data_IF_963349719288
#
_entry.id   IF_963349719288
#
_cell.length_a   1.000
_cell.length_b   1.000
_cell.length_c   1.000
_cell.angle_alpha   90.00
_cell.angle_beta   90.00
_cell.angle_gamma   90.00
#
_symmetry.space_group_name_H-M   'P 1'
#
loop_
_entity.id
_entity.type
_entity.pdbx_description
1 polymer ?
#
# COMPACT_ATOMS: atom_id res chain seq x y z
N UNK A 1 -14.03 10.42 1.62
CA UNK A 1 -13.42 9.49 2.63
C UNK A 1 -12.76 9.74 4.15
N UNK A 2 -12.10 11.02 4.28
CA UNK A 2 -11.40 11.58 5.34
C UNK A 2 -12.28 12.63 5.56
N UNK A 3 -13.48 12.86 5.57
CA UNK A 3 -14.33 13.97 5.99
C UNK A 3 -14.48 15.19 5.33
N UNK A 4 -13.78 15.34 4.14
CA UNK A 4 -13.94 16.82 3.01
C UNK A 4 -15.02 16.74 2.45
N UNK A 5 -16.08 17.70 2.33
CA UNK A 5 -16.80 17.88 1.22
C UNK A 5 -17.11 18.21 0.05
N UNK A 6 -15.54 19.69 0.15
CA UNK A 6 -15.38 20.07 -1.12
C UNK A 6 -13.89 19.79 -0.81
N UNK A 7 -13.39 20.19 -2.77
CA UNK A 7 -11.94 19.91 -2.69
C UNK A 7 -11.71 20.86 -3.61
N UNK A 8 -10.66 21.69 -3.06
CA UNK A 8 -9.47 23.22 -3.56
C UNK A 8 -8.56 22.45 -4.41
N UNK A 9 -8.41 23.53 -5.49
CA UNK A 9 -7.06 22.51 -6.86
C UNK A 9 -6.57 24.10 -7.23
N UNK A 10 -5.57 24.36 -7.20
CA UNK A 10 -4.80 25.11 -7.33
C UNK A 10 -3.15 24.69 -8.35
N UNK A 11 -2.37 23.38 -8.24
CA UNK A 11 -1.32 23.30 -8.90
C UNK A 11 -1.91 22.40 -9.76
N UNK A 12 -3.37 21.72 -9.55
CA UNK A 12 -3.37 20.96 -10.85
C UNK A 12 -4.49 22.16 -12.29
N UNK A 13 -4.93 23.01 -11.62
CA UNK A 13 -4.92 24.11 -12.79
C UNK A 13 -3.56 24.57 -13.52
N UNK A 14 -3.01 24.93 -12.93
CA UNK A 14 -1.65 25.68 -13.36
C UNK A 14 -1.00 24.56 -14.81
N UNK A 15 -1.46 23.30 -14.22
CA UNK A 15 -0.54 22.21 -14.33
C UNK A 15 -1.23 21.65 -16.11
N UNK A 16 -2.49 21.71 -15.90
CA UNK A 16 -3.64 20.98 -16.69
C UNK A 16 -4.97 21.75 -17.21
N UNK A 17 -4.40 23.35 -17.18
CA UNK A 17 -5.42 24.22 -17.12
C UNK A 17 -7.15 24.02 -16.35
N UNK A 18 -7.93 24.55 -17.15
CA UNK A 18 -9.41 24.49 -16.47
C UNK A 18 -10.11 23.73 -16.78
N UNK A 19 -9.65 23.42 -17.86
CA UNK A 19 -10.67 21.65 -18.39
C UNK A 19 -10.27 20.64 -17.31
N UNK A 20 -9.64 20.84 -16.31
CA UNK A 20 -9.47 19.70 -15.87
C UNK A 20 -10.62 19.13 -14.72
N UNK A 21 -11.50 20.53 -14.61
CA UNK A 21 -12.33 20.34 -13.64
C UNK A 21 -13.78 19.00 -14.76
N UNK A 22 -13.43 18.94 -16.16
CA UNK A 22 -14.46 17.94 -17.12
C UNK A 22 -13.83 16.22 -16.66
N UNK A 23 -12.92 16.63 -16.40
CA UNK A 23 -12.47 14.89 -15.86
C UNK A 23 -12.69 15.00 -14.32
N UNK A 24 -12.10 15.37 -13.48
CA UNK A 24 -12.81 15.85 -12.15
C UNK A 24 -13.74 14.97 -11.79
N UNK A 25 -14.73 15.60 -12.27
CA UNK A 25 -16.35 15.38 -12.25
C UNK A 25 -16.48 14.29 -12.47
N UNK A 26 -16.15 13.54 -14.11
CA UNK A 26 -16.79 12.44 -14.65
C UNK A 26 -16.19 11.34 -13.78
N UNK A 27 -14.08 11.49 -13.77
CA UNK A 27 -14.19 10.46 -12.68
C UNK A 27 -14.52 10.03 -11.37
N UNK A 28 -14.86 11.10 -11.09
CA UNK A 28 -15.86 11.27 -9.05
C UNK A 28 -17.29 10.48 -9.65
N UNK A 29 -17.82 10.69 -10.69
CA UNK A 29 -19.26 9.88 -11.03
C UNK A 29 -18.81 8.23 -11.45
N UNK A 30 -17.64 8.25 -11.65
CA UNK A 30 -16.96 6.56 -12.25
C UNK A 30 -17.05 5.93 -10.63
N UNK A 31 -15.82 6.91 -10.31
CA UNK A 31 -15.75 5.77 -9.01
C UNK A 31 -16.83 5.49 -7.81
N UNK A 32 -17.38 6.53 -7.93
CA UNK A 32 -18.81 6.66 -7.10
C UNK A 32 -19.98 5.33 -7.85
N UNK A 33 -19.56 4.97 -8.77
CA UNK A 33 -21.05 3.68 -9.68
C UNK A 33 -19.76 2.83 -9.53
N UNK A 34 -19.08 2.56 -9.52
CA UNK A 34 -18.09 1.29 -9.36
C UNK A 34 -17.92 0.76 -7.98
N UNK A 35 -17.96 1.99 -6.55
CA UNK A 35 -18.31 1.14 -5.53
C UNK A 35 -19.57 1.13 -4.75
N UNK A 36 -20.39 1.53 -5.78
CA UNK A 36 -21.71 1.26 -5.76
C UNK A 36 -22.39 2.32 -4.50
N UNK A 37 -22.09 3.68 -4.77
CA UNK A 37 -22.32 4.70 -3.92
C UNK A 37 -23.41 5.75 -4.74
N UNK A 38 -24.71 5.68 -4.04
CA UNK A 38 -25.63 6.71 -4.50
C UNK A 38 -25.27 8.17 -4.62
N UNK A 39 -25.04 8.72 -3.50
CA UNK A 39 -24.25 10.26 -3.20
C UNK A 39 -22.73 10.18 -2.67
N UNK A 40 -22.03 11.32 -3.07
CA UNK A 40 -20.92 11.89 -2.70
C UNK A 40 -20.88 12.13 -0.77
N UNK A 41 -22.46 12.01 -0.38
CA UNK A 41 -22.45 12.01 1.32
C UNK A 41 -21.84 10.83 1.83
N UNK A 42 -22.26 9.41 0.86
CA UNK A 42 -22.42 8.37 1.38
C UNK A 42 -20.31 7.78 1.52
N UNK A 43 -19.79 8.39 1.26
CA UNK A 43 -18.60 8.67 1.04
C UNK A 43 -17.05 10.11 2.02
N UNK A 44 -18.55 11.00 2.76
CA UNK A 44 -17.77 11.47 3.15
C UNK A 44 -17.83 10.93 4.43
N UNK A 45 -16.28 10.69 5.09
CA UNK A 45 -16.13 10.80 6.80
C UNK A 45 -16.04 9.00 6.88
N UNK A 46 -16.38 8.24 5.25
CA UNK A 46 -16.15 6.73 5.69
C UNK A 46 -14.76 5.31 6.22
N UNK A 47 -13.54 6.67 5.80
CA UNK A 47 -12.42 6.20 6.42
C UNK A 47 -12.17 6.37 7.95
N UNK A 48 -13.05 7.27 8.30
CA UNK A 48 -12.86 8.09 9.71
C UNK A 48 -12.36 6.75 10.56
N UNK A 49 -14.04 5.81 10.73
CA UNK A 49 -13.83 4.54 11.61
C UNK A 49 -12.45 4.05 11.85
N UNK A 50 -11.41 3.94 10.54
CA UNK A 50 -10.08 3.19 10.27
C UNK A 50 -9.07 4.09 11.23
N UNK A 51 -9.26 5.23 11.33
CA UNK A 51 -8.45 6.10 12.04
C UNK A 51 -8.37 5.87 13.99
N UNK A 52 -7.35 5.13 14.26
CA UNK A 52 -7.16 4.81 15.44
C UNK A 52 -5.65 5.50 16.17
N UNK A 53 -5.87 5.75 17.70
CA UNK A 53 -4.50 5.89 18.29
C UNK A 53 -3.04 4.74 17.97
N UNK A 54 -2.00 5.20 18.34
CA UNK A 54 -0.74 4.46 18.14
C UNK A 54 -0.73 3.51 18.63
N UNK A 55 -1.30 3.38 20.05
CA UNK A 55 -1.42 2.28 20.97
C UNK A 55 -2.37 1.18 20.72
N UNK A 56 -3.67 1.64 19.72
CA UNK A 56 -4.70 0.60 19.31
C UNK A 56 -4.02 0.09 18.19
N UNK A 57 -2.95 0.04 17.36
CA UNK A 57 -2.80 -0.38 16.28
C UNK A 57 -1.99 -1.61 16.90
N UNK A 58 -2.92 -2.34 16.06
CA UNK A 58 -2.37 -3.97 16.00
C UNK A 58 -0.91 -4.55 15.64
N UNK A 59 -0.02 -4.69 16.69
CA UNK A 59 1.44 -5.00 16.42
C UNK A 59 2.01 -6.56 16.76
N UNK A 60 0.55 -7.04 16.92
CA UNK A 60 0.87 -8.89 17.68
C UNK A 60 1.54 -9.36 16.46
N UNK A 61 1.24 -8.92 15.26
CA UNK A 61 1.74 -10.10 14.27
C UNK A 61 2.82 -9.07 13.17
N UNK A 62 2.77 -10.23 11.76
CA UNK A 62 4.19 -9.79 11.02
C UNK A 62 3.23 -9.49 9.42
N UNK A 63 3.31 -9.47 9.00
CA UNK A 63 2.79 -9.46 7.34
C UNK A 63 4.30 -9.82 6.35
N UNK A 64 4.65 -10.90 5.95
CA UNK A 64 5.47 -11.00 5.37
C UNK A 64 5.28 -10.74 3.63
N UNK A 65 6.44 -9.84 2.88
CA UNK A 65 5.75 -9.77 1.34
C UNK A 65 6.17 -11.04 0.70
N UNK A 66 4.74 -11.37 -0.07
CA UNK A 66 4.40 -12.42 -1.15
C UNK A 66 5.23 -12.00 -2.46
N UNK A 67 6.57 -12.06 -2.93
CA UNK A 67 7.34 -12.13 -3.97
C UNK A 67 6.48 -12.92 -5.55
N UNK A 68 5.75 -12.19 -6.26
CA UNK A 68 5.58 -13.00 -7.30
C UNK A 68 6.28 -12.78 -8.81
N UNK A 69 7.30 -13.96 -8.90
CA UNK A 69 8.04 -14.37 -9.63
C UNK A 69 8.29 -14.34 -11.32
N UNK A 70 6.67 -14.24 -11.24
CA UNK A 70 6.78 -14.65 -12.97
C UNK A 70 6.50 -13.10 -12.90
N UNK A 71 5.76 -12.13 -12.68
CA UNK A 71 5.77 -10.41 -12.61
C UNK A 71 7.26 -10.12 -12.30
N UNK A 72 8.38 -10.53 -12.05
CA UNK A 72 9.23 -9.69 -11.36
C UNK A 72 9.84 -9.80 -12.55
N UNK A 73 10.85 -8.32 -13.01
CA UNK A 73 11.36 -8.05 -14.03
C UNK A 73 12.80 -7.71 -13.48
N UNK A 74 13.60 -8.46 -12.71
CA UNK A 74 14.57 -8.39 -11.93
C UNK A 74 15.47 -6.98 -12.23
N UNK A 75 14.77 -5.70 -11.56
CA UNK A 75 15.15 -4.56 -11.39
C UNK A 75 15.88 -4.15 -9.98
N UNK A 76 15.88 -5.23 -8.85
CA UNK A 76 16.72 -4.99 -7.78
C UNK A 76 16.31 -3.57 -7.00
N UNK A 77 15.27 -3.11 -7.50
CA UNK A 77 14.58 -2.06 -6.35
C UNK A 77 14.26 -2.21 -5.24
N UNK A 78 13.79 -3.68 -4.70
CA UNK A 78 13.05 -3.86 -3.38
C UNK A 78 14.30 -4.30 -2.73
N UNK A 79 15.26 -4.77 -3.35
CA UNK A 79 16.63 -5.34 -2.54
C UNK A 79 16.90 -3.51 -1.99
N UNK A 80 17.52 -2.87 -2.73
CA UNK A 80 18.42 -1.60 -2.46
C UNK A 80 17.57 -0.92 -1.90
N UNK A 81 16.21 -1.23 -1.81
CA UNK A 81 15.27 -0.06 -0.89
C UNK A 81 15.21 -1.07 0.70
N UNK A 82 15.46 -1.96 0.77
CA UNK A 82 15.53 -2.69 2.24
C UNK A 82 16.60 -2.89 2.47
N UNK A 83 18.02 -2.72 2.13
CA UNK A 83 19.32 -2.77 2.45
C UNK A 83 19.56 -1.52 2.43
N UNK A 84 19.56 -0.19 2.04
CA UNK A 84 19.93 1.26 2.53
C UNK A 84 18.85 1.52 3.26
N UNK A 85 17.35 1.60 3.38
CA UNK A 85 16.30 2.19 3.72
C UNK A 85 15.36 1.54 4.82
N UNK A 86 16.13 -0.01 4.89
CA UNK A 86 14.92 -0.85 5.45
C UNK A 86 15.46 -1.67 6.44
N UNK A 87 15.67 -3.16 6.64
CA UNK A 87 16.11 -3.64 7.13
C UNK A 87 17.19 -4.81 7.06
N UNK A 88 18.13 -5.12 5.74
CA UNK A 88 18.59 -5.90 5.39
C UNK A 88 18.39 -7.23 5.28
N UNK A 89 16.84 -7.46 4.74
CA UNK A 89 15.72 -8.14 5.30
C UNK A 89 15.81 -8.99 3.76
N UNK A 90 16.16 -8.26 2.44
CA UNK A 90 15.91 -8.65 0.95
C UNK A 90 17.49 -8.96 0.65
N UNK A 91 17.30 -10.07 0.34
CA UNK A 91 18.66 -11.31 -0.33
C UNK A 91 18.50 -11.17 -1.76
N UNK A 92 19.41 -10.99 -2.70
CA UNK A 92 19.54 -10.79 -4.21
C UNK A 92 20.46 -11.95 -4.77
N UNK A 93 19.75 -12.39 -6.01
CA UNK A 93 20.61 -13.35 -6.22
C UNK A 93 21.18 -12.64 -7.65
N UNK A 94 22.32 -12.09 -7.78
CA UNK A 94 22.92 -11.92 -9.02
C UNK A 94 22.75 -13.00 -10.51
N UNK A 95 22.66 -14.27 -10.52
CA UNK A 95 22.57 -15.08 -11.36
C UNK A 95 21.31 -15.26 -12.04
N UNK A 96 19.94 -15.28 -10.80
CA UNK A 96 19.05 -15.37 -11.46
C UNK A 96 17.96 -13.78 -11.72
N UNK A 97 18.80 -13.12 -10.77
CA UNK A 97 18.47 -11.14 -10.80
C UNK A 97 16.94 -11.43 -10.18
N UNK A 98 16.65 -11.80 -9.35
CA UNK A 98 15.43 -12.38 -8.23
C UNK A 98 15.77 -12.26 -6.86
N UNK A 99 14.86 -11.09 -6.43
CA UNK A 99 14.56 -10.85 -5.03
C UNK A 99 14.31 -12.38 -4.20
N UNK A 100 14.96 -12.34 -2.83
CA UNK A 100 14.45 -13.42 -1.08
C UNK A 100 14.01 -12.83 -0.71
N UNK A 101 12.96 -13.00 0.08
CA UNK A 101 12.91 -12.35 1.69
C UNK A 101 13.27 -13.50 2.69
N UNK A 102 14.55 -13.04 3.10
CA UNK A 102 14.82 -13.36 4.76
C UNK A 102 14.00 -13.22 5.94
N UNK A 103 12.88 -13.61 6.09
CA UNK A 103 12.10 -13.68 7.44
C UNK A 103 12.23 -13.56 8.57
N UNK A 104 13.40 -14.13 8.99
CA UNK A 104 14.06 -13.68 10.27
C UNK A 104 14.61 -12.40 10.82
N UNK A 105 15.26 -11.53 9.49
CA UNK A 105 15.40 -10.50 8.99
C UNK A 105 13.78 -9.39 9.14
N UNK A 106 13.11 -9.89 8.20
CA UNK A 106 12.00 -8.99 8.04
C UNK A 106 11.15 -8.56 9.02
N UNK A 107 10.43 -7.04 9.29
CA UNK A 107 9.59 -6.64 9.93
C UNK A 107 8.72 -6.24 9.44
N UNK A 108 8.46 -6.40 8.10
CA UNK A 108 7.06 -6.69 7.64
C UNK A 108 6.76 -5.03 7.42
N UNK A 109 8.01 -4.12 7.01
CA UNK A 109 7.41 -2.73 6.79
C UNK A 109 6.87 -2.65 4.90
N UNK A 110 6.78 -3.88 4.48
CA UNK A 110 6.12 -3.71 3.04
C UNK A 110 7.18 -2.46 2.12
N UNK A 111 7.91 -1.96 2.70
CA UNK A 111 8.86 -0.97 1.47
C UNK A 111 9.20 -1.48 0.62
N UNK A 112 9.49 -2.97 0.31
CA UNK A 112 9.94 -3.50 -0.97
C UNK A 112 8.53 -3.59 -1.91
N UNK A 113 7.51 -3.72 -1.58
CA UNK A 113 5.97 -3.64 -2.06
C UNK A 113 5.85 -2.35 -2.80
N UNK A 114 5.63 -1.30 -1.90
CA UNK A 114 5.88 0.02 -2.19
C UNK A 114 6.92 1.05 -3.60
N UNK A 115 8.27 0.23 -3.46
CA UNK A 115 8.89 0.71 -4.39
C UNK A 115 9.17 -0.36 -5.73
N UNK A 116 8.12 -1.45 -5.48
CA UNK A 116 8.07 -2.16 -6.77
C UNK A 116 7.24 -1.78 -8.09
N UNK A 117 8.31 -1.32 -9.54
CA UNK A 117 7.64 -0.52 -10.36
C UNK A 117 6.54 -1.65 -11.11
N UNK A 118 6.23 -3.11 -11.09
CA UNK A 118 5.79 -3.84 -11.58
C UNK A 118 4.35 -4.39 -10.76
N UNK A 119 4.30 -3.65 -9.40
CA UNK A 119 3.46 -4.26 -7.80
C UNK A 119 3.43 -5.96 -7.82
N UNK A 120 4.69 -6.57 -8.27
CA UNK A 120 4.62 -8.10 -8.09
C UNK A 120 5.48 -8.64 -6.64
N UNK A 121 5.05 -7.44 -5.75
CA UNK A 121 5.23 -7.99 -4.13
C UNK A 121 3.95 -7.82 -3.50
N UNK A 122 2.83 -8.84 -3.01
CA UNK A 122 1.65 -8.87 -2.39
C UNK A 122 1.58 -8.92 -0.87
N UNK A 123 0.56 -8.89 0.25
CA UNK A 123 0.62 -9.03 1.20
C UNK A 123 0.77 -10.94 0.74
N UNK A 124 1.64 -11.19 2.09
CA UNK A 124 1.73 -12.78 2.11
C UNK A 124 1.63 -13.45 3.17
N UNK A 125 2.07 -14.00 4.22
CA UNK A 125 1.85 -15.12 5.40
C UNK A 125 1.95 -13.83 6.28
N UNK A 126 0.81 -13.74 7.17
CA UNK A 126 0.84 -13.83 8.53
C UNK A 126 1.24 -14.44 9.66
N UNK A 127 2.25 -13.80 10.59
CA UNK A 127 3.00 -14.55 11.32
C UNK A 127 2.91 -13.90 12.93
N UNK A 128 2.29 -14.44 13.78
CA UNK A 128 2.07 -13.65 14.76
C UNK A 128 3.35 -14.01 15.71
N UNK A 129 3.70 -12.84 16.63
CA UNK A 129 5.06 -12.72 17.63
C UNK A 129 4.91 -13.54 18.54
N UNK A 130 6.42 -13.72 19.39
CA UNK A 130 6.48 -14.95 20.59
C UNK A 130 5.61 -14.36 21.32
N UNK A 131 4.55 -15.52 21.85
CA UNK A 131 3.92 -14.92 23.21
C UNK A 131 2.56 -13.85 22.69
N UNK A 132 2.59 -13.65 21.73
CA UNK A 132 1.07 -13.46 21.53
C UNK A 132 -0.43 -14.27 21.03
N UNK A 133 -1.35 -13.56 21.15
CA UNK A 133 -2.70 -15.14 20.51
C UNK A 133 -2.83 -14.84 19.34
N UNK A 134 -3.12 -15.30 18.80
CA UNK A 134 -3.68 -15.58 17.11
C UNK A 134 -4.98 -14.91 17.36
N UNK A 135 -5.47 -14.29 16.74
CA UNK A 135 -6.87 -13.74 15.91
C UNK A 135 -7.25 -13.43 14.57
N UNK A 136 -8.20 -13.33 14.79
CA UNK A 136 -8.59 -12.78 13.09
C UNK A 136 -7.84 -11.18 12.78
N UNK A 137 -7.42 -11.38 12.02
CA UNK A 137 -6.63 -10.14 11.06
C UNK A 137 -7.61 -9.62 9.92
N UNK A 138 -7.61 -8.20 9.94
CA UNK A 138 -7.63 -8.00 8.63
C UNK A 138 -7.21 -6.96 8.00
N UNK A 139 -6.57 -7.43 6.87
CA UNK A 139 -5.70 -7.32 6.00
C UNK A 139 -5.69 -6.12 4.68
#
# INVERSE_FOLDING_TARGET
MLGAATLQVTTGIMQYGYRIVEDMASGLSHYLADQGFDSLQEMVGLANNNIVPAEDLDRSYIVYPRINLDKCVGCGRCYISCYDGGHQAMEWSEKTRTPHCNTEKCVGCLLCGHVCPVGCIELGEVKFKKGEKEHPVTL
#
